data_IF_904437557107
#
_entry.id   IF_904437557107
#
_cell.length_a   1.000
_cell.length_b   1.000
_cell.length_c   1.000
_cell.angle_alpha   90.00
_cell.angle_beta   90.00
_cell.angle_gamma   90.00
#
_symmetry.space_group_name_H-M   'P 1'
#
loop_
_entity.id
_entity.type
_entity.pdbx_description
1 polymer ?
#
# COMPACT_ATOMS: atom_id res chain seq x y z
N UNK A 1 -3.20 -10.54 19.25
CA UNK A 1 -2.52 -11.59 18.36
C UNK A 1 -3.01 -11.14 17.26
N UNK A 2 -4.12 -11.47 16.26
CA UNK A 2 -4.65 -11.27 15.54
C UNK A 2 -3.79 -10.01 14.68
N UNK A 3 -4.00 -8.92 14.68
CA UNK A 3 -3.51 -7.37 14.52
C UNK A 3 -1.78 -7.74 14.66
N UNK A 4 -1.22 -7.90 15.19
CA UNK A 4 0.04 -8.28 15.22
C UNK A 4 0.75 -9.02 14.22
N UNK A 5 0.25 -10.38 13.73
CA UNK A 5 -0.31 -11.26 12.75
C UNK A 5 0.09 -10.53 11.40
N UNK A 6 -1.38 -9.83 11.07
CA UNK A 6 -1.65 -9.02 9.97
C UNK A 6 -0.69 -7.70 9.71
N UNK A 7 -0.47 -7.43 10.61
CA UNK A 7 0.83 -6.14 10.82
C UNK A 7 1.89 -6.56 9.58
N UNK A 8 2.62 -7.85 10.41
CA UNK A 8 3.83 -8.48 9.46
C UNK A 8 3.66 -8.47 8.12
N UNK A 9 2.56 -9.51 8.07
CA UNK A 9 1.60 -9.82 6.28
C UNK A 9 1.99 -8.29 5.58
N UNK A 10 1.63 -7.64 5.90
CA UNK A 10 0.87 -5.75 5.43
C UNK A 10 2.63 -5.28 5.13
N UNK A 11 3.39 -5.37 6.10
CA UNK A 11 4.84 -4.50 6.29
C UNK A 11 5.69 -5.78 5.27
N UNK A 12 5.40 -6.82 5.33
CA UNK A 12 5.95 -7.34 4.11
C UNK A 12 5.57 -7.46 2.74
N UNK A 13 4.38 -7.35 2.57
CA UNK A 13 3.73 -6.64 1.28
C UNK A 13 4.35 -5.37 0.43
N UNK A 14 4.63 -4.79 1.34
CA UNK A 14 5.33 -3.31 1.15
C UNK A 14 6.51 -3.50 0.62
N UNK A 15 7.33 -4.16 1.57
CA UNK A 15 8.69 -4.14 2.09
C UNK A 15 8.97 -5.16 0.58
N UNK A 16 8.54 -6.16 0.11
CA UNK A 16 8.89 -6.29 -1.54
C UNK A 16 8.11 -5.75 -2.48
N UNK A 17 6.73 -4.86 -2.53
CA UNK A 17 6.47 -3.91 -3.12
C UNK A 17 7.58 -2.85 -3.58
N UNK A 18 8.37 -2.20 -2.62
CA UNK A 18 9.60 -1.11 -2.35
C UNK A 18 10.32 -0.97 -3.08
N UNK A 19 10.77 -2.86 -3.04
CA UNK A 19 11.96 -3.14 -3.45
C UNK A 19 12.12 -3.50 -4.97
N UNK A 20 10.67 -4.08 -5.25
CA UNK A 20 10.42 -4.43 -7.06
C UNK A 20 10.35 -2.58 -7.40
N UNK A 21 9.96 -1.53 -6.80
CA UNK A 21 10.17 -0.39 -7.42
C UNK A 21 11.39 -0.38 -7.60
N UNK A 22 12.14 -0.11 -6.93
CA UNK A 22 13.35 0.14 -7.00
C UNK A 22 14.40 -0.94 -8.31
N UNK A 23 13.94 -2.29 -7.87
CA UNK A 23 14.70 -2.97 -9.04
C UNK A 23 14.40 -3.72 -10.37
N UNK A 24 12.71 -2.78 -10.32
CA UNK A 24 12.24 -3.27 -11.63
C UNK A 24 11.24 -2.44 -11.81
N UNK A 25 11.64 -0.79 -12.04
CA UNK A 25 10.39 -0.07 -12.03
C UNK A 25 9.87 0.28 -13.71
N UNK A 26 10.05 -0.60 -14.68
CA UNK A 26 9.29 -0.34 -15.75
C UNK A 26 7.84 -0.94 -15.61
N UNK A 27 7.38 -1.60 -15.06
CA UNK A 27 6.22 -1.97 -14.95
C UNK A 27 5.36 -1.43 -14.59
N UNK A 28 5.71 -0.16 -13.38
CA UNK A 28 5.08 0.30 -12.28
C UNK A 28 5.23 1.78 -13.39
N UNK A 29 6.18 2.12 -13.60
CA UNK A 29 6.53 3.15 -14.85
C UNK A 29 5.35 3.11 -16.26
N UNK A 30 5.16 2.09 -16.29
CA UNK A 30 3.87 1.33 -17.30
C UNK A 30 2.81 1.86 -17.54
N UNK A 31 2.43 1.59 -15.71
CA UNK A 31 1.22 1.77 -15.69
C UNK A 31 0.59 3.39 -14.82
N UNK A 32 1.78 4.13 -14.61
CA UNK A 32 2.16 5.70 -14.36
C UNK A 32 1.14 6.07 -15.48
N UNK A 33 -0.14 7.26 -15.10
CA UNK A 33 -0.89 8.19 -15.43
C UNK A 33 0.00 9.33 -15.95
N UNK A 34 -0.58 9.74 -17.44
CA UNK A 34 0.25 10.77 -18.15
C UNK A 34 0.59 12.10 -17.34
N UNK A 35 -0.32 12.20 -16.60
CA UNK A 35 -0.28 13.40 -16.15
C UNK A 35 0.76 13.61 -14.60
N UNK A 36 1.06 12.36 -14.21
CA UNK A 36 2.30 12.11 -13.33
C UNK A 36 3.37 12.95 -13.99
N UNK A 37 3.62 13.95 -12.71
CA UNK A 37 5.19 14.71 -13.23
C UNK A 37 6.51 13.81 -12.81
N UNK A 38 7.25 13.65 -13.42
CA UNK A 38 8.90 12.90 -13.81
C UNK A 38 8.46 11.73 -12.93
N UNK A 39 7.96 10.74 -13.78
CA UNK A 39 7.40 9.43 -13.16
C UNK A 39 8.06 8.64 -12.57
N UNK A 40 9.60 8.74 -13.40
CA UNK A 40 10.69 7.56 -12.45
C UNK A 40 10.74 8.20 -10.65
N UNK A 41 11.20 9.61 -11.06
CA UNK A 41 11.40 10.08 -9.47
C UNK A 41 10.34 9.80 -8.77
N UNK A 42 8.99 9.75 -8.88
CA UNK A 42 7.33 9.55 -8.27
C UNK A 42 8.26 7.65 -8.03
N UNK A 43 8.04 6.99 -9.03
CA UNK A 43 8.02 5.68 -8.75
C UNK A 43 9.33 5.06 -7.89
N UNK A 44 10.29 5.87 -7.76
CA UNK A 44 11.43 5.58 -6.97
C UNK A 44 11.39 5.79 -5.57
N UNK A 45 10.71 7.14 -5.32
CA UNK A 45 10.38 7.67 -4.43
C UNK A 45 9.45 7.19 -3.76
N UNK A 46 8.47 6.82 -4.02
CA UNK A 46 7.63 5.68 -3.60
C UNK A 46 7.85 4.48 -2.87
N UNK A 47 8.88 3.64 -3.98
CA UNK A 47 9.67 2.18 -3.50
C UNK A 47 10.26 3.18 -2.16
N UNK A 48 10.72 3.62 -1.86
CA UNK A 48 11.89 4.21 -0.93
C UNK A 48 10.93 4.05 0.27
N UNK A 49 9.47 4.53 0.41
CA UNK A 49 8.41 4.95 1.19
C UNK A 49 8.03 3.84 1.66
N UNK A 50 7.87 3.79 0.38
CA UNK A 50 7.12 1.77 1.20
C UNK A 50 7.94 1.04 2.10
N UNK A 51 9.69 0.87 1.94
CA UNK A 51 10.29 0.34 2.33
C UNK A 51 10.62 0.73 3.64
N UNK A 52 10.64 1.69 3.95
CA UNK A 52 10.69 3.02 5.45
C UNK A 52 8.96 2.60 6.12
N UNK A 53 8.62 2.97 5.25
CA UNK A 53 7.05 2.60 5.89
C UNK A 53 6.59 1.15 6.40
N UNK A 54 7.19 0.41 5.78
CA UNK A 54 7.48 -1.17 6.04
C UNK A 54 8.29 -1.57 7.65
N UNK A 55 9.31 -1.02 7.35
CA UNK A 55 10.29 -0.99 8.83
C UNK A 55 9.71 -0.55 9.74
N UNK A 56 8.93 1.10 9.75
CA UNK A 56 8.61 1.88 10.84
C UNK A 56 7.04 1.00 10.95
N UNK A 57 6.11 0.52 10.43
CA UNK A 57 5.21 -0.56 10.37
C UNK A 57 5.67 -1.53 11.86
N UNK A 58 6.62 -2.35 11.15
CA UNK A 58 6.71 -3.63 11.57
C UNK A 58 7.38 -3.39 13.30
N UNK A 59 8.49 -2.95 13.25
CA UNK A 59 9.69 -2.27 14.13
C UNK A 59 9.64 -1.40 14.90
N UNK A 60 8.80 -0.28 14.73
CA UNK A 60 9.47 0.92 15.54
C UNK A 60 7.51 1.26 16.01
N UNK A 61 6.88 1.09 17.32
CA UNK A 61 6.27 1.16 17.63
C UNK A 61 5.68 2.22 17.76
N UNK A 62 6.44 3.75 17.74
CA UNK A 62 6.04 4.96 17.75
C UNK A 62 5.57 5.49 16.64
N UNK A 63 6.14 4.84 15.22
CA UNK A 63 5.41 4.96 13.92
C UNK A 63 4.71 4.36 13.65
N UNK A 64 3.98 3.46 14.04
CA UNK A 64 3.09 2.77 13.78
C UNK A 64 1.81 3.83 13.05
N UNK A 65 1.49 4.48 13.66
CA UNK A 65 0.25 5.03 13.83
C UNK A 65 0.60 5.91 12.46
N UNK A 66 2.02 6.62 12.05
CA UNK A 66 2.65 7.48 10.96
C UNK A 66 2.47 6.37 10.03
N UNK A 67 2.90 5.17 10.13
CA UNK A 67 2.40 4.18 9.03
C UNK A 67 1.46 3.98 8.34
N UNK A 68 0.66 3.65 9.56
CA UNK A 68 -0.49 3.13 8.83
C UNK A 68 -1.42 4.56 8.08
N UNK A 69 -1.23 5.82 8.74
CA UNK A 69 -2.04 7.12 7.46
C UNK A 69 -1.02 6.99 6.42
N UNK A 70 0.35 7.23 6.18
CA UNK A 70 0.96 6.79 4.98
C UNK A 70 0.58 5.74 4.18
N UNK A 71 0.43 4.66 4.85
CA UNK A 71 -0.22 3.48 3.42
C UNK A 71 -1.33 3.31 3.29
N UNK A 72 -2.27 4.00 4.27
CA UNK A 72 -3.41 4.50 3.78
C UNK A 72 -3.72 5.30 2.67
N UNK A 73 -3.05 6.24 3.01
CA UNK A 73 -2.94 7.76 1.89
C UNK A 73 -2.51 6.95 0.57
N UNK A 74 -1.19 6.23 0.39
CA UNK A 74 -0.80 5.73 -0.39
C UNK A 74 -1.61 5.30 -0.92
N UNK A 75 -2.15 3.84 -0.69
CA UNK A 75 -3.33 3.18 -1.44
C UNK A 75 -4.21 4.16 -2.10
N UNK A 76 -4.94 4.66 -1.44
CA UNK A 76 -5.62 6.26 -2.16
C UNK A 76 -4.75 6.65 -3.77
N UNK A 77 -3.49 7.05 -3.34
CA UNK A 77 -2.57 7.94 -4.62
C UNK A 77 -2.29 6.78 -5.63
N UNK A 78 -2.06 5.97 -5.69
CA UNK A 78 -1.82 4.71 -6.55
C UNK A 78 -2.62 4.37 -7.04
N UNK A 79 -3.88 4.87 -6.40
CA UNK A 79 -5.44 3.61 -7.22
C UNK A 79 -6.01 4.18 -8.52
N UNK A 80 -5.26 5.77 -9.31
CA UNK A 80 -5.45 6.17 -10.20
C UNK A 80 -4.56 5.25 -11.38
N UNK A 81 -3.13 4.58 -10.87
CA UNK A 81 -2.45 3.87 -11.75
C UNK A 81 -3.01 2.74 -11.93
N UNK A 82 -3.37 2.25 -11.14
CA UNK A 82 -4.33 0.72 -11.03
C UNK A 82 -5.77 0.51 -11.98
N UNK A 83 -6.52 2.16 -11.85
CA UNK A 83 -7.20 2.03 -13.24
C UNK A 83 -6.67 2.37 -14.49
N UNK A 84 -5.96 3.17 -14.46
CA UNK A 84 -5.03 3.16 -15.77
C UNK A 84 -4.55 1.90 -16.41
N UNK A 85 -4.16 0.82 -15.50
CA UNK A 85 -3.69 -0.53 -15.61
C UNK A 85 -4.62 -0.99 -16.95
N UNK A 86 -6.06 -0.80 -15.70
CA UNK A 86 -7.15 -1.71 -16.17
C UNK A 86 -7.57 -1.57 -17.56
N UNK A 87 -8.20 -0.13 -17.77
CA UNK A 87 -8.94 0.69 -18.58
C UNK A 87 -8.00 0.52 -19.85
N UNK A 88 -6.81 0.75 -19.67
CA UNK A 88 -6.10 0.72 -21.30
C UNK A 88 -5.57 -0.30 -21.31
N UNK A 89 -5.52 -1.36 -20.81
CA UNK A 89 -5.19 -3.15 -21.19
C UNK A 89 -3.87 -2.85 -21.11
N UNK A 90 -2.72 -2.02 -19.79
CA UNK A 90 -1.44 -2.03 -20.48
C UNK A 90 -0.54 -3.10 -20.01
N UNK A 91 0.50 -3.46 -21.52
CA UNK A 91 0.90 -5.08 -21.28
C UNK A 91 2.16 -4.55 -20.17
N UNK A 92 2.55 -5.71 -19.13
CA UNK A 92 3.24 -5.59 -18.16
C UNK A 92 4.23 -6.55 -18.72
N UNK A 93 6.17 -6.50 -19.08
CA UNK A 93 6.61 -7.72 -19.43
C UNK A 93 6.09 -8.13 -20.79
N UNK A 94 5.72 -7.53 -21.73
CA UNK A 94 4.45 -8.17 -23.23
C UNK A 94 3.31 -9.18 -22.54
N UNK A 95 3.01 -8.93 -21.24
CA UNK A 95 1.54 -9.70 -21.17
C UNK A 95 0.71 -8.33 -20.29
N UNK A 96 -0.88 -9.10 -21.05
CA UNK A 96 -1.95 -8.05 -20.71
C UNK A 96 -2.41 -9.36 -19.95
N UNK A 97 -3.12 -8.25 -18.53
CA UNK A 97 -3.81 -9.07 -17.28
C UNK A 97 -5.19 -9.08 -17.59
N UNK A 98 -5.62 -9.95 -17.35
CA UNK A 98 -7.40 -10.44 -17.28
C UNK A 98 -7.89 -9.86 -16.34
N UNK A 99 -9.36 -9.39 -16.38
CA UNK A 99 -10.30 -8.99 -15.82
C UNK A 99 -10.34 -9.62 -14.21
N UNK A 100 -10.05 -11.10 -14.21
CA UNK A 100 -10.07 -11.44 -13.04
C UNK A 100 -8.84 -10.83 -12.27
N UNK A 101 -7.67 -10.70 -12.93
CA UNK A 101 -6.91 -9.58 -12.10
C UNK A 101 -7.10 -8.49 -11.62
N UNK A 102 -7.61 -7.64 -12.71
CA UNK A 102 -8.23 -6.50 -12.48
C UNK A 102 -9.28 -5.90 -11.66
N UNK A 103 -10.05 -6.49 -11.28
CA UNK A 103 -11.05 -6.85 -11.13
C UNK A 103 -11.15 -7.15 -9.54
N UNK A 104 -10.26 -7.92 -8.68
CA UNK A 104 -9.84 -8.33 -7.43
C UNK A 104 -9.22 -7.10 -6.79
N UNK A 105 -7.97 -6.79 -7.92
CA UNK A 105 -7.23 -5.56 -7.93
C UNK A 105 -7.40 -4.47 -6.87
N UNK A 106 -8.96 -4.30 -7.81
CA UNK A 106 -9.69 -2.71 -8.25
C UNK A 106 -10.41 -2.54 -6.26
N UNK A 107 -10.87 -3.40 -6.26
CA UNK A 107 -12.02 -3.86 -5.14
C UNK A 107 -11.32 -3.97 -3.62
N UNK A 108 -10.19 -4.80 -3.46
CA UNK A 108 -9.27 -4.58 -2.55
C UNK A 108 -8.35 -3.26 -2.21
N UNK A 109 -8.84 -2.22 -3.12
CA UNK A 109 -8.50 -0.84 -2.78
C UNK A 109 -8.89 -0.39 -1.22
N UNK A 110 -9.86 -0.44 -1.12
CA UNK A 110 -10.80 0.39 0.29
C UNK A 110 -10.16 -0.89 1.07
N UNK A 111 -10.31 -2.06 0.68
CA UNK A 111 -9.66 -3.18 2.07
C UNK A 111 -8.15 -2.88 2.44
N UNK A 112 -7.03 -2.48 1.54
CA UNK A 112 -5.98 -1.81 2.08
C UNK A 112 -5.66 -1.08 2.75
N UNK A 113 -6.80 0.02 2.38
CA UNK A 113 -6.87 1.46 3.28
C UNK A 113 -7.24 1.04 4.79
N UNK A 114 -8.44 0.21 4.85
CA UNK A 114 -8.56 -0.21 5.87
C UNK A 114 -7.46 -0.95 6.84
N UNK A 115 -7.21 -1.77 6.75
CA UNK A 115 -5.85 -2.74 6.78
C UNK A 115 -4.69 -1.45 6.90
N UNK A 116 -4.17 -0.72 6.12
CA UNK A 116 -3.27 -0.18 6.86
C UNK A 116 -3.80 0.56 7.98
N UNK A 117 -4.67 1.33 8.27
CA UNK A 117 -5.50 1.78 9.14
C UNK A 117 -5.66 1.21 10.47
N UNK A 118 -5.88 -0.13 10.34
CA UNK A 118 -5.99 -0.96 11.67
C UNK A 118 -5.01 -1.61 12.05
N UNK A 119 -3.92 -2.18 11.32
CA UNK A 119 -2.44 -2.53 11.57
C UNK A 119 -1.75 -1.26 12.28
N UNK A 120 -1.99 -0.21 11.67
CA UNK A 120 -0.91 1.23 12.58
C UNK A 120 -1.93 1.37 13.27
N UNK A 121 -2.62 0.65 14.41
CA UNK A 121 -3.40 1.41 15.63
C UNK A 121 -4.13 2.62 15.69
N UNK A 122 -4.42 2.77 14.30
CA UNK A 122 -5.15 3.75 13.89
C UNK A 122 -6.54 3.87 14.20
N UNK A 123 -7.30 2.54 13.64
CA UNK A 123 -8.50 2.58 14.12
C UNK A 123 -9.09 0.78 14.38
N UNK A 124 -9.79 0.92 15.47
CA UNK A 124 -10.43 -0.81 16.02
C UNK A 124 -11.42 -1.08 14.77
N UNK A 125 -12.24 -0.41 14.13
CA UNK A 125 -12.90 -1.29 13.72
C UNK A 125 -13.05 -1.74 12.87
N UNK A 126 -13.76 -3.00 12.70
CA UNK A 126 -15.06 -3.21 12.90
C UNK A 126 -15.17 -4.08 14.44
N UNK A 127 -13.68 -4.78 14.49
CA UNK A 127 -13.24 -5.05 15.96
C UNK A 127 -13.56 -4.96 17.34
N UNK A 128 -14.88 -4.05 17.53
CA UNK A 128 -15.14 -3.24 18.74
C UNK A 128 -14.32 -3.45 19.75
N UNK A 129 -14.66 -5.21 20.30
CA UNK A 129 -14.24 -5.70 21.40
C UNK A 129 -12.94 -5.23 22.65
N UNK A 130 -12.22 -4.45 21.72
CA UNK A 130 -11.13 -4.23 22.33
C UNK A 130 -11.07 -2.57 22.85
N UNK A 131 -12.53 -2.31 23.51
CA UNK A 131 -12.95 -0.96 23.93
C UNK A 131 -11.87 -0.23 25.23
N UNK A 132 -10.92 -1.14 25.93
CA UNK A 132 -10.39 -1.17 27.00
C UNK A 132 -9.17 -0.68 27.27
N UNK A 133 -8.50 -0.78 25.55
CA UNK A 133 -7.67 0.27 25.63
C UNK A 133 -7.11 1.49 25.43
N UNK A 134 -6.83 2.23 26.20
CA UNK A 134 -6.49 3.74 26.17
C UNK A 134 -5.56 4.00 24.61
N UNK A 135 -6.46 4.91 23.95
CA UNK A 135 -5.69 5.60 22.16
C UNK A 135 -4.77 6.34 23.42
N UNK A 136 -3.79 6.07 23.20
CA UNK A 136 -1.84 6.74 23.42
C UNK A 136 -2.36 8.04 22.98
N UNK A 137 -2.11 8.96 23.77
CA UNK A 137 -2.42 10.51 23.05
C UNK A 137 -0.87 10.28 22.11
N UNK A 138 -0.63 11.33 20.89
CA UNK A 138 0.47 11.37 20.37
C UNK A 138 1.93 12.36 21.31
#
# INVERSE_FOLDING_TARGET
MARTFFRYILALIYLIAGIAHLRSPAGFLAITPVWVPSPVVVVMFTGLCEIAGAIALAFIPRLRRAAGWAFAAYAVCVFPANINHAMNDIAIGGTHMSWWYHGPRLLFQPVFVWWALWVGDVTNWPFVGDANRPVRPL
#
